data_IF_480854018399
#
_entry.id   IF_480854018399
#
_cell.length_a   1.000
_cell.length_b   1.000
_cell.length_c   1.000
_cell.angle_alpha   90.00
_cell.angle_beta   90.00
_cell.angle_gamma   90.00
#
_symmetry.space_group_name_H-M   'P 1'
#
loop_
_entity.id
_entity.type
_entity.pdbx_description
1 polymer ?
#
# COMPACT_ATOMS: atom_id res chain seq x y z
N UNK A 1 26.81 36.16 14.90
CA UNK A 1 24.97 36.08 15.82
C UNK A 1 24.04 36.34 14.42
N UNK A 2 24.33 36.53 13.23
CA UNK A 2 24.00 37.09 12.36
C UNK A 2 22.40 37.36 11.46
N UNK A 3 23.29 35.74 10.58
CA UNK A 3 21.97 34.96 10.04
C UNK A 3 20.49 34.98 11.14
N UNK A 4 20.56 34.43 12.30
CA UNK A 4 19.34 33.72 13.04
C UNK A 4 18.61 35.41 13.15
N UNK A 5 19.23 36.17 13.42
CA UNK A 5 18.51 37.75 13.84
C UNK A 5 17.93 38.42 12.42
N UNK A 6 18.77 38.19 11.52
CA UNK A 6 18.24 38.83 9.89
C UNK A 6 16.82 37.97 9.62
N UNK A 7 17.12 36.32 9.37
CA UNK A 7 16.00 35.14 9.14
C UNK A 7 14.63 35.85 10.19
N UNK A 8 15.06 35.97 11.23
CA UNK A 8 14.01 36.04 12.57
C UNK A 8 13.63 34.54 12.59
N UNK A 9 14.85 33.67 12.88
CA UNK A 9 14.43 32.16 12.45
C UNK A 9 15.44 31.52 14.27
N UNK A 10 14.81 30.57 14.97
CA UNK A 10 15.94 30.02 15.93
C UNK A 10 17.42 29.61 15.36
N UNK A 11 18.35 29.72 15.99
CA UNK A 11 19.62 29.23 15.52
C UNK A 11 19.72 28.33 15.58
N UNK A 12 18.84 27.28 16.00
CA UNK A 12 18.59 25.98 16.14
C UNK A 12 18.47 25.60 14.88
N UNK A 13 17.20 26.27 14.42
CA UNK A 13 16.65 26.07 12.87
C UNK A 13 17.20 26.58 12.01
N UNK A 14 18.45 27.18 11.92
CA UNK A 14 19.30 27.87 10.81
C UNK A 14 20.47 26.80 10.80
N UNK A 15 21.21 26.44 12.43
CA UNK A 15 22.01 25.58 11.98
C UNK A 15 21.36 24.36 11.46
N UNK A 16 20.27 23.71 11.77
CA UNK A 16 19.58 22.29 10.91
C UNK A 16 19.46 22.73 9.55
N UNK A 17 19.54 23.58 9.07
CA UNK A 17 18.88 23.55 8.18
C UNK A 17 20.49 23.92 6.46
N UNK A 18 21.60 24.51 7.83
CA UNK A 18 22.59 24.12 7.09
C UNK A 18 23.41 22.65 7.30
N UNK A 19 22.82 22.22 8.15
CA UNK A 19 23.79 20.81 8.29
C UNK A 19 22.82 20.17 7.09
N UNK A 20 21.35 20.06 6.89
CA UNK A 20 20.85 19.23 5.72
C UNK A 20 21.38 19.81 4.56
N UNK A 21 21.95 21.28 4.34
CA UNK A 21 22.26 21.36 3.06
C UNK A 21 23.61 21.10 2.84
N UNK A 22 24.58 20.74 3.79
CA UNK A 22 25.63 19.95 3.73
C UNK A 22 25.71 18.90 3.43
N UNK A 23 24.87 17.75 4.23
CA UNK A 23 24.55 16.27 3.98
C UNK A 23 23.73 16.11 2.62
N UNK A 24 22.78 16.74 2.09
CA UNK A 24 21.70 16.36 1.12
C UNK A 24 22.28 17.34 0.00
N UNK A 25 22.90 18.59 -0.15
CA UNK A 25 22.66 19.39 -0.54
C UNK A 25 21.43 20.55 -1.28
N UNK A 26 20.57 20.35 0.02
CA UNK A 26 18.93 20.54 -0.22
C UNK A 26 18.67 21.21 1.39
N UNK A 27 18.09 22.38 1.17
CA UNK A 27 17.37 23.13 2.68
C UNK A 27 16.18 21.88 2.58
N UNK A 28 15.47 21.54 1.60
CA UNK A 28 14.03 21.19 1.85
C UNK A 28 14.40 19.69 2.95
N UNK A 29 12.84 20.00 3.49
CA UNK A 29 12.32 18.36 4.16
C UNK A 29 12.85 17.41 3.47
N UNK A 30 13.40 16.41 4.09
CA UNK A 30 13.60 14.91 3.32
C UNK A 30 11.94 14.22 3.39
N UNK A 31 11.29 14.27 2.37
CA UNK A 31 10.23 13.04 2.53
C UNK A 31 9.81 12.12 3.61
N UNK A 32 9.47 12.02 4.56
CA UNK A 32 9.64 10.82 5.18
C UNK A 32 9.45 9.18 4.39
N UNK A 33 9.71 8.32 4.72
CA UNK A 33 9.92 7.28 4.28
C UNK A 33 8.39 6.88 4.79
N UNK A 34 6.98 6.89 4.18
CA UNK A 34 6.20 6.06 4.76
C UNK A 34 6.07 4.69 4.92
N UNK A 35 4.53 3.89 5.65
CA UNK A 35 4.88 2.58 6.11
C UNK A 35 5.44 1.59 5.37
N UNK A 36 5.94 0.37 5.50
CA UNK A 36 6.68 -0.61 4.44
C UNK A 36 4.97 -1.88 4.19
N UNK A 37 4.59 -1.96 3.24
CA UNK A 37 3.68 -2.63 3.19
C UNK A 37 3.64 -4.24 3.39
N UNK A 38 2.91 -4.94 3.98
CA UNK A 38 2.98 -6.51 4.15
C UNK A 38 2.89 -7.07 3.06
N UNK A 39 2.63 -6.74 1.55
CA UNK A 39 2.70 -7.30 0.11
C UNK A 39 4.00 -6.74 -0.19
N UNK A 40 5.48 -7.39 -0.38
CA UNK A 40 6.31 -7.32 -1.15
C UNK A 40 6.39 -7.59 -2.40
N UNK A 41 6.91 -6.66 -3.19
CA UNK A 41 7.16 -6.34 -4.67
C UNK A 41 7.04 -7.80 -5.22
N UNK A 42 7.56 -8.78 -5.28
CA UNK A 42 7.48 -10.15 -5.81
C UNK A 42 6.17 -10.46 -5.65
N UNK A 43 5.09 -10.41 -4.51
CA UNK A 43 4.34 -11.00 -4.48
C UNK A 43 3.17 -9.70 -5.07
N UNK A 44 3.34 -8.76 -5.04
CA UNK A 44 2.60 -8.18 -6.09
C UNK A 44 2.73 -8.14 -7.57
N UNK A 45 3.96 -8.61 -7.86
CA UNK A 45 4.11 -9.57 -9.18
C UNK A 45 3.58 -10.29 -9.60
N UNK A 46 3.58 -11.29 -8.41
CA UNK A 46 2.72 -12.40 -8.90
C UNK A 46 1.32 -12.32 -8.60
N UNK A 47 0.44 -11.44 -7.87
CA UNK A 47 -0.65 -10.97 -8.20
C UNK A 47 -1.43 -10.67 -9.40
N UNK A 48 -0.14 -9.58 -10.01
CA UNK A 48 -0.56 -9.32 -11.09
C UNK A 48 -0.32 -10.23 -12.18
N UNK A 49 0.29 -11.01 -12.57
CA UNK A 49 0.68 -12.37 -13.12
C UNK A 49 -0.96 -13.30 -12.90
N UNK A 50 -0.95 -13.49 -12.17
CA UNK A 50 -2.31 -14.54 -11.83
C UNK A 50 -3.57 -14.16 -12.36
N UNK A 51 -3.69 -12.40 -12.25
CA UNK A 51 -5.62 -11.91 -12.73
C UNK A 51 -4.85 -11.93 -13.94
N UNK A 52 -3.97 -11.36 -14.73
CA UNK A 52 -3.90 -11.37 -16.37
C UNK A 52 -4.08 -12.94 -16.57
N UNK A 53 -3.88 -13.70 -16.15
CA UNK A 53 -4.19 -14.98 -17.15
C UNK A 53 -5.70 -15.37 -16.40
N UNK A 54 -6.06 -15.30 -15.52
CA UNK A 54 -7.30 -15.72 -15.18
C UNK A 54 -8.46 -13.77 -14.32
N UNK A 55 -9.08 -13.71 -15.39
CA UNK A 55 -9.57 -12.74 -14.82
C UNK A 55 -10.51 -12.92 -13.71
N UNK A 56 -11.37 -14.00 -13.58
CA UNK A 56 -12.01 -14.03 -12.33
C UNK A 56 -11.81 -15.41 -11.03
N UNK A 57 -10.16 -15.06 -10.59
CA UNK A 57 -9.70 -15.13 -9.77
C UNK A 57 -10.35 -15.39 -8.42
N UNK A 58 -10.81 -16.33 -7.93
CA UNK A 58 -11.70 -16.36 -6.86
C UNK A 58 -10.54 -16.30 -5.28
N UNK A 59 -10.80 -15.30 -4.20
CA UNK A 59 -9.77 -15.05 -3.01
C UNK A 59 -9.13 -15.87 -2.90
N UNK A 60 -9.60 -17.32 -2.62
CA UNK A 60 -9.03 -18.46 -1.94
C UNK A 60 -7.40 -18.86 -2.84
N UNK A 61 -7.74 -18.86 -4.19
CA UNK A 61 -6.52 -19.22 -5.25
C UNK A 61 -5.12 -18.01 -5.01
N UNK A 62 -5.58 -16.47 -4.41
CA UNK A 62 -4.76 -15.82 -4.52
C UNK A 62 -4.18 -15.90 -3.18
N UNK A 63 -4.87 -16.53 -2.09
CA UNK A 63 -4.35 -16.69 -1.07
C UNK A 63 -3.88 -17.72 -0.73
N UNK A 64 -3.73 -18.79 -1.50
CA UNK A 64 -3.06 -20.05 -1.66
C UNK A 64 -1.66 -19.79 -2.59
N UNK A 65 -1.84 -18.99 -3.33
CA UNK A 65 -0.40 -18.12 -4.33
C UNK A 65 0.04 -17.13 -3.69
N UNK A 66 -0.41 -16.64 -2.55
CA UNK A 66 0.42 -15.66 -1.83
C UNK A 66 0.82 -16.59 -0.70
N UNK A 67 0.62 -17.35 -0.12
CA UNK A 67 1.08 -18.40 0.92
C UNK A 67 1.86 -19.42 0.70
N UNK A 68 2.11 -19.46 -0.07
CA UNK A 68 3.64 -19.93 -1.39
C UNK A 68 4.76 -19.68 -1.27
N UNK A 69 4.52 -18.04 -1.15
CA UNK A 69 5.41 -17.33 -1.21
C UNK A 69 5.71 -16.63 0.28
N UNK A 70 5.34 -17.58 1.07
CA UNK A 70 5.18 -16.85 2.66
C UNK A 70 4.43 -15.46 3.27
N UNK A 71 3.70 -15.35 2.62
CA UNK A 71 2.90 -14.20 2.84
C UNK A 71 1.25 -14.34 3.07
N UNK A 72 1.04 -14.21 3.94
CA UNK A 72 -0.15 -14.62 4.84
C UNK A 72 -0.69 -13.02 4.88
N UNK A 73 -1.77 -12.91 3.96
CA UNK A 73 -2.73 -11.97 3.99
C UNK A 73 -3.95 -11.61 3.81
N UNK A 74 -4.75 -10.57 4.98
CA UNK A 74 -6.09 -10.58 4.78
C UNK A 74 -6.85 -10.21 3.60
N UNK A 75 -8.08 -10.69 3.16
CA UNK A 75 -8.57 -9.96 1.57
C UNK A 75 -8.88 -8.73 1.48
N UNK A 76 -9.29 -7.75 2.64
CA UNK A 76 -8.92 -6.38 2.80
C UNK A 76 -7.45 -5.91 2.13
N UNK A 77 -6.13 -6.41 2.71
CA UNK A 77 -4.82 -6.28 2.58
C UNK A 77 -4.69 -6.42 1.16
N UNK A 78 -4.97 -7.47 0.53
CA UNK A 78 -5.34 -8.03 -1.01
C UNK A 78 -6.26 -6.92 -1.88
N UNK A 79 -6.96 -6.38 -1.91
CA UNK A 79 -8.27 -5.73 -2.48
C UNK A 79 -7.09 -4.67 -2.51
N UNK A 80 -7.08 -3.70 -0.91
CA UNK A 80 -5.90 -2.47 -1.10
C UNK A 80 -5.09 -2.32 -1.50
N UNK A 81 -4.02 -3.50 -1.86
CA UNK A 81 -3.32 -3.82 -2.75
C UNK A 81 -3.63 -3.45 -4.49
N UNK A 82 -4.39 -4.14 -5.01
CA UNK A 82 -4.94 -4.25 -6.46
C UNK A 82 -5.58 -2.79 -6.44
N UNK A 83 -6.02 -2.33 -6.21
CA UNK A 83 -6.58 -0.87 -5.69
C UNK A 83 -5.24 0.47 -6.18
N UNK A 84 -4.39 0.09 -5.59
CA UNK A 84 -3.31 0.31 -5.86
C UNK A 84 -2.15 0.21 -6.97
N UNK A 85 -2.24 -1.02 -7.28
CA UNK A 85 -1.54 -1.31 -9.10
C UNK A 85 -2.49 -0.70 -10.16
N UNK A 86 -3.05 -0.20 -9.80
CA UNK A 86 -4.62 0.37 -11.37
C UNK A 86 -4.97 -1.09 -11.88
N UNK A 87 -5.35 -2.00 -11.35
CA UNK A 87 -5.78 -2.74 -11.78
C UNK A 87 -7.66 -2.45 -11.51
N UNK A 88 -8.28 -0.66 -11.62
CA UNK A 88 -9.46 -0.56 -10.87
C UNK A 88 -10.82 -1.65 -11.56
N UNK A 89 -10.62 -1.92 -12.74
CA UNK A 89 -11.20 -3.17 -13.52
C UNK A 89 -11.83 -4.40 -12.28
N UNK A 90 -11.00 -4.87 -11.27
CA UNK A 90 -11.05 -6.22 -10.61
C UNK A 90 -11.09 -5.66 -9.60
N UNK A 91 -11.05 -4.63 -8.86
CA UNK A 91 -11.44 -3.91 -7.36
C UNK A 91 -13.05 -3.67 -7.37
N UNK A 92 -13.02 -3.64 -8.64
CA UNK A 92 -15.02 -3.29 -8.49
C UNK A 92 -15.51 -4.72 -8.35
N UNK A 93 -15.10 -5.76 -8.21
CA UNK A 93 -15.43 -6.94 -8.04
C UNK A 93 -15.20 -7.27 -7.08
N UNK A 94 -14.42 -6.93 -6.32
CA UNK A 94 -14.37 -7.35 -4.88
C UNK A 94 -14.93 -6.44 -3.90
N UNK A 95 -15.63 -5.57 -4.68
CA UNK A 95 -15.86 -4.07 -3.57
C UNK A 95 -17.23 -4.91 -3.39
N UNK A 96 -17.42 -4.16 -2.03
CA UNK A 96 -18.50 -5.27 -1.09
C UNK A 96 -19.94 -5.10 -0.87
N UNK A 97 -19.83 -4.11 -2.12
CA UNK A 97 -21.18 -3.80 -2.38
C UNK A 97 -22.05 -4.98 -3.06
N UNK A 98 -20.90 -5.57 -3.87
CA UNK A 98 -21.42 -6.83 -4.44
C UNK A 98 -21.49 -7.78 -3.77
N UNK A 99 -20.88 -8.17 -2.90
CA UNK A 99 -20.76 -9.16 -1.55
C UNK A 99 -21.83 -9.06 -0.71
N UNK A 100 -23.40 -9.61 -0.69
CA UNK A 100 -24.29 -9.70 -0.12
C UNK A 100 -23.52 -9.96 1.71
N UNK A 101 -23.78 -9.54 2.28
CA UNK A 101 -23.55 -10.31 3.79
C UNK A 101 -25.09 -11.14 4.08
N UNK A 102 -24.59 -12.61 4.01
CA UNK A 102 -25.27 -13.29 4.64
C UNK A 102 -24.97 -13.45 5.57
N UNK A 103 -24.93 -12.82 6.88
CA UNK A 103 -24.95 -12.96 8.46
C UNK A 103 -26.20 -13.66 8.36
N UNK A 104 -26.28 -15.04 9.23
CA UNK A 104 -26.27 -15.95 10.61
C UNK A 104 -26.27 -16.96 10.58
N UNK A 105 -25.19 -17.53 10.56
CA UNK A 105 -24.61 -19.19 10.90
C UNK A 105 -24.00 -19.42 9.93
N UNK A 106 -23.02 -19.99 9.73
CA UNK A 106 -22.17 -20.74 8.55
C UNK A 106 -21.21 -20.34 7.39
N UNK A 107 -20.13 -19.46 7.80
CA UNK A 107 -18.91 -19.58 6.60
C UNK A 107 -18.88 -19.88 5.47
N UNK A 108 -19.68 -19.58 4.16
CA UNK A 108 -19.47 -19.57 3.16
C UNK A 108 -20.35 -18.55 2.46
N UNK A 109 -19.62 -17.76 1.67
CA UNK A 109 -20.52 -16.17 0.57
C UNK A 109 -20.67 -16.94 -0.55
N UNK A 110 -21.82 -16.69 -1.19
CA UNK A 110 -22.25 -17.20 -2.25
C UNK A 110 -21.95 -15.59 -3.53
N UNK A 111 -21.22 -15.72 -4.47
CA UNK A 111 -20.96 -14.77 -5.03
C UNK A 111 -22.07 -14.96 -6.38
N UNK A 112 -23.49 -13.77 -6.07
CA UNK A 112 -24.13 -13.90 -6.81
C UNK A 112 -23.73 -12.67 -8.05
N UNK A 113 -23.76 -13.01 -9.47
CA UNK A 113 -23.57 -11.99 -10.58
C UNK A 113 -24.50 -10.85 -10.90
#
# INVERSE_FOLDING_TARGET
>A
DDIANIVEMPKSTVQSTIDRIKKTGSPLPTKQKGRIYKINKRSQRLLTRTIGDVPFVIYDRLRLELYNVDVNVCRQTVISSLKRMEHGSVTKRYDLKHTVPTKKYGGGGVMVW
#
